data_IF_393975037445
#
_entry.id   IF_393975037445
#
_cell.length_a   1.000
_cell.length_b   1.000
_cell.length_c   1.000
_cell.angle_alpha   90.00
_cell.angle_beta   90.00
_cell.angle_gamma   90.00
#
_symmetry.space_group_name_H-M   'P 1'
#
loop_
_entity.id
_entity.type
_entity.pdbx_description
1 polymer ?
#
# COMPACT_ATOMS: atom_id res chain seq x y z
N UNK A 1 -5.91 -20.46 -11.61
CA UNK A 1 -4.86 -20.37 -11.59
C UNK A 1 -4.07 -18.92 -10.96
N UNK A 2 -4.00 -18.82 -9.63
CA UNK A 2 -3.43 -17.84 -8.66
C UNK A 2 -2.37 -17.84 -9.03
N UNK A 3 -1.99 -15.89 -9.45
CA UNK A 3 -0.86 -15.05 -9.88
C UNK A 3 -0.18 -15.35 -8.80
N UNK A 4 1.49 -15.49 -8.34
CA UNK A 4 1.77 -15.26 -7.71
C UNK A 4 1.93 -14.02 -7.17
N UNK A 5 1.68 -13.80 -5.76
CA UNK A 5 1.42 -12.19 -5.77
C UNK A 5 2.21 -11.80 -4.79
N UNK A 6 3.88 -12.30 -5.51
CA UNK A 6 5.17 -12.05 -4.55
C UNK A 6 6.03 -11.40 -5.64
N UNK A 7 5.60 -11.00 -6.78
CA UNK A 7 6.21 -10.49 -7.86
C UNK A 7 6.23 -9.20 -8.07
N UNK A 8 5.08 -8.38 -7.97
CA UNK A 8 4.53 -6.59 -8.37
C UNK A 8 4.53 -5.78 -7.54
N UNK A 9 4.60 -4.69 -7.49
CA UNK A 9 3.94 -3.64 -6.34
C UNK A 9 2.55 -3.56 -6.71
N UNK A 10 1.36 -3.65 -5.43
CA UNK A 10 0.47 -3.11 -5.76
C UNK A 10 -0.03 -1.49 -6.07
N UNK A 11 0.00 -0.97 -7.10
CA UNK A 11 -0.27 0.40 -7.52
C UNK A 11 -1.69 0.63 -7.88
N UNK A 12 -1.78 1.83 -7.53
CA UNK A 12 -3.21 2.41 -7.23
C UNK A 12 -3.38 3.68 -7.82
N UNK A 13 -4.04 4.03 -9.69
CA UNK A 13 -4.59 5.45 -9.76
C UNK A 13 -5.71 5.70 -9.61
N UNK A 14 -6.33 6.87 -8.94
CA UNK A 14 -7.69 7.18 -8.90
C UNK A 14 -7.75 7.49 -10.43
N UNK A 15 -9.06 7.00 -10.93
CA UNK A 15 -9.09 7.52 -12.64
C UNK A 15 -9.30 8.76 -12.91
N UNK A 16 -9.35 9.60 -14.07
CA UNK A 16 -8.98 10.87 -14.15
C UNK A 16 -8.16 11.74 -13.13
N UNK A 17 -7.06 11.24 -12.39
CA UNK A 17 -6.45 11.97 -11.81
C UNK A 17 -4.98 11.26 -12.26
N UNK A 18 -3.86 12.22 -11.97
CA UNK A 18 -2.50 11.76 -12.40
C UNK A 18 -1.90 11.82 -11.39
N UNK A 19 -1.88 10.61 -10.64
CA UNK A 19 -1.38 10.35 -9.30
C UNK A 19 -1.46 9.01 -8.73
N UNK A 20 -0.50 8.33 -8.45
CA UNK A 20 -0.27 6.77 -7.84
C UNK A 20 0.04 6.92 -6.68
N UNK A 21 -0.58 5.92 -5.80
CA UNK A 21 -0.33 5.23 -4.79
C UNK A 21 0.68 4.09 -4.79
N UNK A 22 1.71 3.66 -4.56
CA UNK A 22 2.43 2.50 -4.42
C UNK A 22 2.68 1.43 -3.17
N UNK A 23 2.58 0.40 -2.97
CA UNK A 23 3.14 -0.66 -2.37
C UNK A 23 3.77 -1.72 -2.63
N UNK A 24 4.87 -1.51 -2.11
CA UNK A 24 5.99 -3.40 -2.54
C UNK A 24 6.39 -4.21 -0.97
N UNK A 25 7.11 -5.00 -1.89
CA UNK A 25 7.67 -5.87 -1.20
C UNK A 25 9.17 -4.70 -0.13
N UNK A 26 9.35 -5.43 0.86
CA UNK A 26 10.41 -4.79 1.45
C UNK A 26 11.53 -4.26 0.94
N UNK A 27 12.28 -3.30 1.09
CA UNK A 27 13.12 -3.00 0.39
C UNK A 27 12.76 -1.95 -0.77
N UNK A 28 11.57 -2.32 -1.42
CA UNK A 28 11.19 -1.47 -2.32
C UNK A 28 10.41 -0.16 -2.09
N UNK A 29 10.65 0.81 -2.93
CA UNK A 29 10.01 2.08 -3.10
C UNK A 29 8.51 2.03 -3.22
N UNK A 30 8.03 2.85 -2.48
CA UNK A 30 6.05 3.21 -2.73
C UNK A 30 6.34 4.85 -1.76
N UNK A 31 4.79 4.64 -1.96
CA UNK A 31 4.60 5.89 -1.59
C UNK A 31 3.56 6.35 -2.68
N UNK A 32 3.03 8.09 -2.09
CA UNK A 32 2.34 8.79 -3.12
C UNK A 32 2.90 9.15 -4.23
N UNK A 33 2.80 9.44 -5.34
CA UNK A 33 3.54 10.28 -6.66
C UNK A 33 2.18 10.77 -7.61
N UNK A 34 2.84 12.08 -7.79
CA UNK A 34 2.35 12.58 -8.77
C UNK A 34 2.21 13.85 -9.63
N UNK A 35 2.24 13.05 -10.91
CA UNK A 35 2.66 13.48 -11.98
C UNK A 35 4.08 14.08 -12.39
N UNK A 36 4.03 15.59 -12.00
CA UNK A 36 4.84 16.40 -12.10
C UNK A 36 5.94 16.26 -10.96
N UNK A 37 5.84 15.02 -9.95
CA UNK A 37 6.86 15.34 -8.63
C UNK A 37 7.82 13.83 -8.82
N UNK A 38 7.79 13.57 -10.00
CA UNK A 38 8.54 12.41 -10.22
C UNK A 38 7.76 11.04 -9.37
N UNK A 39 8.57 9.50 -9.67
CA UNK A 39 8.34 8.46 -9.13
C UNK A 39 8.17 8.38 -7.40
N UNK A 40 7.02 8.12 -6.64
CA UNK A 40 7.17 7.57 -5.54
C UNK A 40 8.88 6.98 -4.88
N UNK A 41 8.88 7.66 -4.13
CA UNK A 41 10.21 7.22 -3.47
C UNK A 41 10.50 6.69 -1.83
N UNK A 42 9.41 6.96 -1.61
CA UNK A 42 9.26 6.44 0.10
C UNK A 42 8.50 5.09 0.56
N UNK A 43 9.08 4.71 1.33
CA UNK A 43 8.60 3.56 1.77
C UNK A 43 7.55 3.87 2.59
N UNK A 44 6.78 2.66 2.63
CA UNK A 44 5.09 2.68 3.03
C UNK A 44 5.06 1.24 3.97
N UNK A 45 4.78 2.07 5.47
CA UNK A 45 4.78 1.06 6.41
C UNK A 45 3.46 0.70 7.36
N UNK A 46 2.47 -0.22 7.34
CA UNK A 46 1.38 0.21 7.68
C UNK A 46 1.62 -1.12 8.81
N UNK A 47 0.94 -0.69 10.31
CA UNK A 47 0.52 -1.96 10.84
C UNK A 47 0.72 -1.87 12.27
N UNK A 48 1.78 -2.63 13.79
CA UNK A 48 1.70 -2.53 14.86
C UNK A 48 2.89 -2.77 15.18
N UNK A 49 3.24 -2.22 16.19
CA UNK A 49 3.67 -2.47 17.62
C UNK A 49 3.56 -3.05 18.66
N UNK A 50 4.03 -4.23 19.21
CA UNK A 50 3.85 -4.24 20.64
C UNK A 50 4.29 -3.79 21.49
N UNK A 51 4.21 -4.02 23.28
CA UNK A 51 4.43 -3.59 24.11
C UNK A 51 6.25 -3.94 24.00
N UNK A 52 6.37 -5.42 23.45
CA UNK A 52 7.83 -5.69 23.32
C UNK A 52 8.68 -4.60 22.55
N UNK A 53 8.40 -4.18 21.27
CA UNK A 53 8.73 -3.22 20.80
C UNK A 53 8.97 -3.84 19.16
N UNK A 54 8.13 -4.99 19.03
CA UNK A 54 8.34 -5.71 17.60
C UNK A 54 7.03 -5.01 16.82
N UNK A 55 7.56 -4.73 15.69
CA UNK A 55 6.75 -4.26 14.52
C UNK A 55 6.39 -5.44 13.59
N UNK A 56 4.99 -5.47 13.46
CA UNK A 56 4.02 -6.33 12.40
C UNK A 56 3.77 -5.28 11.74
N UNK A 57 4.73 -5.42 9.82
CA UNK A 57 3.81 -4.53 9.10
C UNK A 57 3.67 -5.18 7.56
N UNK A 58 2.51 -4.69 7.03
CA UNK A 58 1.94 -4.55 5.78
C UNK A 58 2.14 -3.99 4.59
N UNK A 59 2.28 -4.06 3.55
CA UNK A 59 2.11 -5.22 2.76
C UNK A 59 3.49 -5.77 2.55
N UNK A 60 4.36 -5.24 3.37
CA UNK A 60 5.95 -5.34 2.78
C UNK A 60 6.27 -7.05 3.50
N UNK A 61 6.25 -7.82 2.32
CA UNK A 61 7.21 -8.82 2.55
C UNK A 61 8.30 -9.32 2.09
N UNK A 62 8.76 -10.64 2.08
CA UNK A 62 10.42 -10.76 1.38
C UNK A 62 9.88 -11.05 0.46
N UNK A 63 10.86 -10.30 -0.87
CA UNK A 63 10.94 -10.71 -2.32
C UNK A 63 11.68 -11.35 -2.71
N UNK A 64 11.66 -11.89 -3.92
CA UNK A 64 12.98 -13.01 -4.55
C UNK A 64 13.91 -11.84 -4.50
N UNK A 65 15.16 -12.03 -4.43
CA UNK A 65 16.65 -11.61 -4.35
C UNK A 65 16.64 -10.44 -5.34
N UNK A 66 16.26 -11.58 -6.55
CA UNK A 66 16.78 -10.71 -8.01
C UNK A 66 15.77 -9.10 -8.34
N UNK A 67 14.32 -9.14 -7.66
CA UNK A 67 13.48 -8.07 -8.36
C UNK A 67 14.08 -7.56 -7.08
N UNK A 68 14.41 -7.67 -5.96
CA UNK A 68 14.75 -6.53 -5.26
C UNK A 68 15.49 -5.79 -5.31
N UNK A 69 16.59 -6.15 -6.11
CA UNK A 69 17.88 -5.66 -6.52
C UNK A 69 17.20 -4.90 -7.49
N UNK A 70 16.45 -4.79 -8.19
CA UNK A 70 16.18 -4.31 -9.36
C UNK A 70 15.23 -2.77 -8.95
N UNK A 71 14.71 -2.69 -7.33
CA UNK A 71 13.91 -1.36 -6.83
C UNK A 71 14.63 -1.32 -5.33
N UNK A 72 15.36 -2.21 -4.90
CA UNK A 72 15.78 -1.45 -3.43
C UNK A 72 16.41 -0.24 -3.21
N UNK A 73 16.75 -0.13 -2.28
CA UNK A 73 17.73 1.16 -1.46
C UNK A 73 17.97 0.26 -0.61
N UNK A 74 19.67 0.46 -0.24
CA UNK A 74 20.37 -0.43 0.70
C UNK A 74 19.12 -0.38 1.81
N UNK A 75 19.43 -1.02 2.77
CA UNK A 75 18.50 -1.56 3.96
C UNK A 75 19.39 -0.31 5.29
N UNK A 76 17.84 -0.06 5.54
CA UNK A 76 18.16 0.53 7.20
C UNK A 76 17.14 0.23 7.69
N UNK A 77 16.11 -0.64 7.27
CA UNK A 77 15.01 -1.04 8.02
C UNK A 77 15.03 -2.45 8.71
N UNK A 78 15.83 -3.70 8.44
CA UNK A 78 16.01 -5.00 8.63
C UNK A 78 16.23 -4.79 10.46
N UNK A 79 17.33 -3.73 11.31
CA UNK A 79 17.59 -3.24 11.93
C UNK A 79 16.80 -3.22 13.62
N UNK A 80 15.66 -2.60 13.03
CA UNK A 80 14.73 -1.80 14.15
C UNK A 80 13.56 -2.38 14.38
N UNK A 81 13.76 -3.96 14.72
CA UNK A 81 12.66 -4.75 15.34
C UNK A 81 11.36 -4.99 14.40
N UNK A 82 11.76 -4.35 12.81
CA UNK A 82 10.55 -4.96 12.19
C UNK A 82 10.53 -6.45 11.62
N UNK A 83 9.38 -7.17 11.94
CA UNK A 83 8.83 -8.11 11.46
C UNK A 83 8.89 -8.14 9.84
N UNK A 84 9.48 -8.84 8.78
CA UNK A 84 8.60 -9.05 7.59
C UNK A 84 7.93 -10.33 7.21
N UNK A 85 6.87 -10.04 7.08
CA UNK A 85 5.94 -11.40 6.48
C UNK A 85 6.71 -12.01 5.44
N UNK A 86 6.46 -13.43 5.14
CA UNK A 86 6.85 -14.29 4.69
C UNK A 86 5.68 -13.66 3.49
N UNK A 87 5.59 -14.45 2.23
CA UNK A 87 4.71 -14.12 1.39
C UNK A 87 3.00 -14.94 1.45
N UNK A 88 3.51 -16.24 1.86
CA UNK A 88 2.55 -17.57 2.17
C UNK A 88 1.36 -16.82 3.74
N UNK A 89 1.93 -15.76 4.37
CA UNK A 89 1.41 -15.48 5.49
C UNK A 89 0.24 -14.19 5.21
N UNK A 90 0.78 -13.34 3.64
CA UNK A 90 -0.44 -12.21 3.46
C UNK A 90 -1.39 -13.09 2.43
N UNK A 91 -2.32 -12.69 2.68
CA UNK A 91 -3.79 -12.94 2.07
C UNK A 91 -3.94 -11.60 1.28
N UNK A 92 -4.43 -11.83 -0.05
CA UNK A 92 -4.67 -10.09 -0.86
C UNK A 92 -5.62 -10.53 -1.31
N UNK A 93 -6.58 -9.55 -1.51
CA UNK A 93 -7.95 -9.75 -2.34
C UNK A 93 -7.97 -8.41 -3.00
N UNK A 94 -8.54 -7.96 -4.45
CA UNK A 94 -8.33 -6.98 -4.99
C UNK A 94 -9.55 -6.89 -6.02
N UNK A 95 -9.83 -5.97 -6.46
CA UNK A 95 -11.26 -5.51 -7.48
C UNK A 95 -10.30 -4.49 -8.41
N UNK A 96 -11.88 -4.03 -8.75
CA UNK A 96 -11.56 -2.58 -9.98
C UNK A 96 -11.20 -0.93 -9.43
N UNK A 97 -11.38 -0.97 -7.97
CA UNK A 97 -11.65 0.15 -6.90
C UNK A 97 -10.79 0.05 -5.46
N UNK A 98 -10.42 -1.34 -5.23
CA UNK A 98 -10.32 -1.82 -3.79
C UNK A 98 -9.31 -2.84 -4.01
N UNK A 99 -7.97 -2.51 -2.85
CA UNK A 99 -7.19 -3.94 -2.73
C UNK A 99 -7.14 -4.06 -1.02
N UNK A 100 -7.13 -5.10 -0.64
CA UNK A 100 -6.87 -5.31 0.80
C UNK A 100 -5.94 -6.67 0.98
N UNK A 101 -4.98 -6.57 2.27
CA UNK A 101 -4.17 -7.41 2.36
C UNK A 101 -4.43 -7.58 4.13
N UNK A 102 -3.86 -8.30 4.45
CA UNK A 102 -4.39 -9.17 5.81
C UNK A 102 -3.50 -10.20 5.94
N UNK A 103 -3.12 -9.98 7.41
CA UNK A 103 -1.80 -11.13 8.07
C UNK A 103 -2.20 -10.84 9.53
N UNK A 104 -1.85 -11.18 10.05
CA UNK A 104 -1.87 -11.17 11.86
C UNK A 104 -2.51 -10.14 12.55
N UNK A 105 -3.56 -10.99 12.07
CA UNK A 105 -4.71 -9.73 13.00
C UNK A 105 -4.73 -8.00 12.06
N UNK A 106 -4.10 -7.86 11.26
CA UNK A 106 -4.06 -6.22 10.33
C UNK A 106 -5.10 -6.65 9.25
N UNK A 107 -5.87 -6.03 8.95
CA UNK A 107 -6.54 -5.67 7.70
C UNK A 107 -5.88 -4.07 6.94
N UNK A 108 -5.21 -4.14 5.79
CA UNK A 108 -4.85 -3.21 5.27
C UNK A 108 -5.61 -2.71 4.06
N UNK A 109 -6.32 -1.74 3.75
CA UNK A 109 -7.38 -1.43 2.15
C UNK A 109 -6.98 -0.66 1.58
N UNK A 110 -6.69 -0.41 0.47
CA UNK A 110 -6.71 0.96 -0.32
C UNK A 110 -7.97 0.95 -1.40
N UNK A 111 -8.17 1.94 -1.39
CA UNK A 111 -9.58 2.05 -1.94
C UNK A 111 -9.34 3.63 -3.14
N UNK A 112 -9.39 3.84 -4.61
CA UNK A 112 -9.72 4.34 -5.31
C UNK A 112 -10.60 4.89 -5.47
N UNK A 113 -10.75 6.37 -6.09
CA UNK A 113 -12.67 6.90 -7.15
C UNK A 113 -12.49 6.12 -8.22
N UNK A 114 -13.18 5.70 -8.49
CA UNK A 114 -13.64 4.08 -9.92
C UNK A 114 -15.41 5.36 -10.37
N UNK A 115 -15.20 6.02 -11.36
CA UNK A 115 -16.07 6.38 -11.58
C UNK A 115 -15.88 6.87 -13.08
N UNK A 116 -17.03 7.44 -14.28
CA UNK A 116 -16.58 7.59 -15.15
C UNK A 116 -16.24 9.05 -15.53
N UNK A 117 -15.32 9.73 -16.23
CA UNK A 117 -14.46 10.68 -16.25
C UNK A 117 -15.85 11.57 -16.71
N UNK A 118 -16.22 12.95 -16.93
CA UNK A 118 -17.14 13.73 -17.42
C UNK A 118 -16.20 14.48 -18.82
N UNK A 119 -17.42 14.46 -19.77
CA UNK A 119 -16.59 15.46 -20.77
C UNK A 119 -16.44 16.68 -20.43
N UNK A 120 -15.18 17.31 -20.43
CA UNK A 120 -15.01 18.42 -20.34
C UNK A 120 -15.15 20.18 -20.85
N UNK A 121 -15.64 19.54 -22.04
CA UNK A 121 -16.70 20.51 -22.53
C UNK A 121 -18.03 20.64 -22.10
N UNK A 122 -18.41 20.20 -21.22
CA UNK A 122 -19.58 20.13 -20.72
C UNK A 122 -20.42 20.28 -19.55
N UNK A 123 -19.67 19.74 -18.52
CA UNK A 123 -19.31 18.76 -17.15
C UNK A 123 -18.92 20.77 -16.66
N UNK A 124 -19.52 21.25 -15.54
CA UNK A 124 -18.95 22.21 -14.41
C UNK A 124 -17.75 22.00 -13.62
N UNK A 125 -17.23 23.17 -13.11
CA UNK A 125 -16.35 23.05 -12.42
C UNK A 125 -15.84 22.36 -11.04
N UNK A 126 -17.15 21.66 -10.77
CA UNK A 126 -17.43 21.35 -9.27
C UNK A 126 -16.98 19.32 -10.03
N UNK A 127 -17.70 19.55 -10.81
CA UNK A 127 -17.69 18.13 -11.24
C UNK A 127 -15.91 17.34 -11.90
N UNK A 128 -15.93 18.60 -12.37
CA UNK A 128 -14.52 18.34 -13.35
C UNK A 128 -13.43 18.18 -12.18
N UNK A 129 -13.30 18.70 -10.97
CA UNK A 129 -12.64 18.64 -9.74
C UNK A 129 -12.82 17.73 -9.17
N UNK A 130 -13.79 17.25 -9.03
CA UNK A 130 -14.06 16.03 -8.31
C UNK A 130 -13.39 14.67 -9.04
N UNK A 131 -13.72 14.78 -9.92
CA UNK A 131 -13.59 13.23 -11.28
C UNK A 131 -11.70 13.77 -11.10
N UNK A 132 -11.62 14.61 -11.17
CA UNK A 132 -9.59 15.20 -11.21
C UNK A 132 -9.13 14.52 -10.11
N UNK A 133 -10.06 14.32 -8.94
CA UNK A 133 -9.02 14.28 -7.32
C UNK A 133 -8.06 13.21 -7.09
N UNK A 134 -7.05 14.06 -7.19
CA UNK A 134 -5.78 12.72 -6.31
C UNK A 134 -5.69 11.65 -5.27
N UNK A 135 -7.19 11.51 -5.21
CA UNK A 135 -7.49 10.98 -3.59
C UNK A 135 -7.22 9.39 -3.37
N UNK A 136 -6.40 8.63 -2.77
CA UNK A 136 -6.15 7.10 -2.14
C UNK A 136 -6.99 7.30 -0.79
N UNK A 137 -7.31 6.31 -0.49
CA UNK A 137 -8.49 6.38 0.56
C UNK A 137 -7.46 5.13 1.47
N UNK A 138 -7.21 4.91 2.90
CA UNK A 138 -6.36 4.09 3.38
C UNK A 138 -7.06 3.86 4.55
N UNK A 139 -7.18 2.46 4.66
CA UNK A 139 -8.42 1.91 5.86
C UNK A 139 -6.84 0.81 6.36
N UNK A 140 -6.95 1.36 7.57
CA UNK A 140 -5.92 0.38 8.59
C UNK A 140 -6.71 -0.12 9.87
N UNK A 141 -6.82 -1.65 10.14
CA UNK A 141 -8.05 -2.36 11.03
C UNK A 141 -6.84 -3.50 11.90
N UNK A 142 -6.48 -3.35 13.11
CA UNK A 142 -6.35 -4.03 13.85
C UNK A 142 -7.07 -4.97 14.44
N UNK A 143 -7.14 -6.18 14.57
CA UNK A 143 -7.90 -6.73 15.43
C UNK A 143 -7.15 -7.66 16.85
N UNK A 144 -6.38 -7.24 18.01
CA UNK A 144 -6.21 -7.17 18.86
C UNK A 144 -6.62 -8.51 19.69
N UNK A 145 -6.18 -9.67 19.29
CA UNK A 145 -6.35 -10.91 20.14
C UNK A 145 -5.77 -10.94 21.41
N UNK A 146 -4.38 -10.45 21.59
CA UNK A 146 -3.48 -10.56 23.13
C UNK A 146 -4.07 -10.00 23.55
N UNK A 147 -3.84 -10.37 24.81
CA UNK A 147 -3.98 -9.17 26.70
C UNK A 147 -3.02 -8.15 26.29
N UNK A 148 -2.15 -7.83 25.70
CA UNK A 148 -1.05 -6.36 25.44
C UNK A 148 -1.57 -5.59 24.50
N UNK A 149 -1.61 -4.13 24.93
CA UNK A 149 -1.78 -3.08 24.11
C UNK A 149 -1.01 -3.16 23.18
N UNK A 150 -2.01 -2.69 21.57
CA UNK A 150 -0.52 -2.89 20.25
C UNK A 150 -1.19 -1.45 19.61
N UNK A 151 0.16 -0.73 19.40
CA UNK A 151 0.36 0.88 18.82
C UNK A 151 0.07 0.25 17.27
N UNK A 152 -1.19 1.11 16.63
CA UNK A 152 -1.05 1.10 15.25
C UNK A 152 -0.28 2.01 14.70
N UNK A 153 0.19 1.84 13.58
CA UNK A 153 1.37 2.90 12.75
C UNK A 153 0.52 2.96 11.26
N UNK A 154 0.85 4.42 10.46
CA UNK A 154 0.80 4.54 9.19
C UNK A 154 1.75 4.85 8.98
#
# INVERSE_FOLDING_TARGET
MALPTSSFHAQHSPMGAHSSFTVGMHGAQGGMALEKGGPADSAVFVGYRSASGQMVTLPFYKGISNEAERYSKPEEAADKGLTILDEGEIERSYGWASDKFKARGITFKISTPFFSIPDPAVADDETLKFASLPATFLELTINNTSNEPLEGFF
#
